data_IF_124968715004
#
_entry.id   IF_124968715004
#
_cell.length_a   1.000
_cell.length_b   1.000
_cell.length_c   1.000
_cell.angle_alpha   90.00
_cell.angle_beta   90.00
_cell.angle_gamma   90.00
#
_symmetry.space_group_name_H-M   'P 1'
#
loop_
_entity.id
_entity.type
_entity.pdbx_description
1 polymer ?
#
# COMPACT_ATOMS: atom_id res chain seq x y z
N UNK A 1 4.43 4.02 6.94
CA UNK A 1 4.62 3.87 8.33
C UNK A 1 4.31 5.21 9.07
N UNK A 2 5.06 6.45 8.03
CA UNK A 2 4.74 7.96 8.25
C UNK A 2 3.09 8.24 8.88
N UNK A 3 2.20 7.90 8.48
CA UNK A 3 0.74 8.04 8.35
C UNK A 3 0.34 7.41 10.21
N UNK A 4 1.18 6.29 9.90
CA UNK A 4 0.76 5.64 11.44
C UNK A 4 1.30 6.30 12.65
N UNK A 5 2.96 6.76 12.46
CA UNK A 5 3.02 7.48 13.48
C UNK A 5 2.40 8.51 13.62
N UNK A 6 2.65 9.20 12.82
CA UNK A 6 1.59 10.81 12.84
C UNK A 6 0.22 10.37 13.91
N UNK A 7 -0.44 9.48 13.34
CA UNK A 7 -2.03 9.27 13.98
C UNK A 7 -1.69 8.64 14.85
N UNK A 8 -0.73 8.53 15.48
CA UNK A 8 -0.07 7.84 17.39
C UNK A 8 -0.02 6.46 17.20
N UNK A 9 -0.14 5.29 16.24
CA UNK A 9 0.47 4.07 16.43
C UNK A 9 2.25 3.88 16.68
N UNK A 10 1.75 3.22 17.08
CA UNK A 10 3.20 1.84 17.41
C UNK A 10 3.81 0.96 16.14
N UNK A 11 4.57 1.44 15.60
CA UNK A 11 5.04 0.65 14.44
C UNK A 11 6.04 -0.83 15.19
N UNK A 12 5.65 -1.57 14.81
CA UNK A 12 7.13 -2.48 14.98
C UNK A 12 7.21 -3.63 13.47
N UNK A 13 8.81 -4.26 13.28
CA UNK A 13 9.05 -4.89 11.85
C UNK A 13 8.99 -6.13 12.91
N UNK A 14 8.59 -7.27 11.70
CA UNK A 14 8.50 -8.83 12.11
C UNK A 14 9.03 -9.27 11.01
N UNK A 15 9.59 -8.57 9.88
CA UNK A 15 10.12 -9.50 8.77
C UNK A 15 11.20 -10.36 9.16
N UNK A 16 11.22 -11.93 8.34
CA UNK A 16 12.06 -12.80 8.73
C UNK A 16 13.45 -11.84 8.27
N UNK A 17 14.53 -12.38 9.27
CA UNK A 17 15.70 -11.41 9.38
C UNK A 17 17.15 -12.92 8.62
N UNK A 18 16.77 -13.67 9.23
CA UNK A 18 17.78 -15.08 8.50
C UNK A 18 17.28 -15.50 6.90
N UNK A 19 18.33 -15.18 5.81
CA UNK A 19 17.82 -15.78 4.75
C UNK A 19 17.25 -17.07 3.98
N UNK A 20 15.54 -17.18 4.58
CA UNK A 20 14.66 -18.11 4.61
C UNK A 20 13.77 -18.55 3.46
N UNK A 21 13.65 -19.71 3.03
CA UNK A 21 12.80 -20.13 2.26
C UNK A 21 11.28 -19.97 2.75
N UNK A 22 10.32 -20.00 1.88
CA UNK A 22 8.88 -19.16 1.81
C UNK A 22 8.50 -19.96 2.99
N UNK A 23 8.47 -21.17 3.69
CA UNK A 23 8.02 -21.45 4.88
C UNK A 23 8.45 -21.16 6.07
N UNK A 24 9.83 -21.14 6.15
CA UNK A 24 10.82 -20.33 7.31
C UNK A 24 10.12 -19.29 7.77
N UNK A 25 10.16 -18.67 6.57
CA UNK A 25 10.09 -17.06 7.05
C UNK A 25 8.39 -17.08 7.37
N UNK A 26 7.35 -17.96 6.88
CA UNK A 26 6.00 -17.69 7.53
C UNK A 26 5.97 -17.85 8.97
N UNK A 27 6.83 -18.88 9.55
CA UNK A 27 7.39 -19.40 10.82
C UNK A 27 8.13 -18.31 12.03
N UNK A 28 8.89 -17.49 11.11
CA UNK A 28 9.98 -16.42 11.98
C UNK A 28 8.83 -15.19 12.00
N UNK A 29 8.29 -15.06 10.84
CA UNK A 29 7.19 -13.41 10.89
C UNK A 29 6.16 -13.91 12.42
N UNK A 30 5.79 -15.28 11.93
CA UNK A 30 4.31 -15.12 13.09
C UNK A 30 5.16 -15.41 14.74
N UNK A 31 6.18 -15.57 14.98
CA UNK A 31 7.11 -15.41 16.17
C UNK A 31 7.59 -14.49 16.58
N UNK A 32 8.36 -13.76 15.18
CA UNK A 32 8.23 -12.68 15.89
C UNK A 32 7.04 -11.04 16.35
N UNK A 33 5.54 -11.30 15.70
CA UNK A 33 4.78 -10.89 16.13
C UNK A 33 3.87 -11.54 17.15
N UNK A 34 3.78 -13.20 17.72
CA UNK A 34 3.79 -13.56 19.04
C UNK A 34 4.92 -12.52 20.09
N UNK A 35 5.75 -12.50 19.92
CA UNK A 35 6.24 -12.00 21.01
C UNK A 35 6.02 -10.55 21.11
N UNK A 36 5.86 -9.86 20.41
CA UNK A 36 5.59 -8.20 20.31
C UNK A 36 3.88 -8.30 21.02
N UNK A 37 3.01 -9.15 20.80
CA UNK A 37 1.73 -9.18 21.83
C UNK A 37 1.93 -9.96 22.94
N UNK A 38 2.48 -10.92 23.13
CA UNK A 38 3.02 -11.03 24.19
C UNK A 38 4.09 -10.14 25.79
N UNK A 39 4.48 -9.13 24.89
CA UNK A 39 4.97 -7.95 25.72
C UNK A 39 4.07 -7.08 25.71
N UNK A 40 2.91 -7.11 25.12
CA UNK A 40 2.01 -6.04 25.13
C UNK A 40 -0.12 -6.78 25.04
N UNK A 41 0.06 -7.38 26.39
CA UNK A 41 -1.03 -8.27 25.98
C UNK A 41 -2.59 -7.91 25.84
N UNK A 42 -2.88 -6.48 26.62
CA UNK A 42 -3.75 -5.87 26.46
C UNK A 42 -3.86 -4.49 25.48
N UNK A 43 -3.17 -4.58 24.15
CA UNK A 43 -2.95 -3.86 23.20
C UNK A 43 -4.09 -4.40 22.03
N UNK A 44 -4.17 -3.71 21.12
CA UNK A 44 -4.95 -4.08 19.75
C UNK A 44 -3.77 -4.01 18.71
N UNK A 45 -3.48 -5.20 17.69
CA UNK A 45 -2.85 -5.72 16.84
C UNK A 45 -3.51 -5.20 15.52
N UNK A 46 -2.82 -4.56 14.29
CA UNK A 46 -3.26 -4.22 13.13
C UNK A 46 -1.79 -5.09 12.18
N UNK A 47 -1.99 -6.13 11.52
CA UNK A 47 -1.14 -6.75 10.73
C UNK A 47 -0.81 -6.43 9.42
N UNK A 48 0.16 -5.55 9.03
CA UNK A 48 -0.36 -4.75 7.66
C UNK A 48 0.72 -5.91 6.82
N UNK A 49 -0.05 -6.81 6.21
CA UNK A 49 1.08 -7.84 5.38
C UNK A 49 1.06 -8.32 3.66
N UNK A 50 1.46 -9.21 3.13
CA UNK A 50 1.37 -9.46 1.72
C UNK A 50 0.02 -10.40 1.56
N UNK A 51 -0.38 -10.35 0.28
CA UNK A 51 -1.88 -10.45 0.25
C UNK A 51 -2.02 -12.29 0.19
N UNK A 52 -0.46 -12.73 0.53
CA UNK A 52 -0.55 -14.69 0.44
C UNK A 52 -0.63 -14.49 2.12
N UNK A 53 0.03 -13.88 2.78
CA UNK A 53 0.22 -14.02 4.30
C UNK A 53 -0.38 -13.80 4.93
N UNK A 54 -2.02 -13.20 4.67
CA UNK A 54 -2.97 -13.23 5.58
C UNK A 54 -4.01 -14.17 5.51
N UNK A 55 -3.48 -15.66 4.53
CA UNK A 55 -4.60 -16.67 4.73
C UNK A 55 -4.16 -17.63 5.88
N UNK A 56 -5.58 -18.01 6.76
CA UNK A 56 -5.85 -19.01 6.82
C UNK A 56 -5.94 -20.61 6.24
N UNK A 57 -5.77 -21.40 7.27
CA UNK A 57 -5.99 -22.70 6.90
C UNK A 57 -4.27 -23.42 6.50
N UNK A 58 -4.78 -24.36 4.93
CA UNK A 58 -3.86 -25.32 4.83
C UNK A 58 -3.15 -24.09 3.46
N UNK A 59 -2.21 -23.38 3.36
CA UNK A 59 -1.71 -23.06 2.05
C UNK A 59 -0.45 -24.23 1.47
N UNK A 60 -0.87 -24.09 -0.17
CA UNK A 60 -0.64 -25.12 -0.44
C UNK A 60 1.19 -25.41 -0.96
N UNK A 61 2.15 -24.47 -1.04
CA UNK A 61 3.49 -24.57 -0.98
C UNK A 61 4.12 -24.19 0.51
N UNK A 62 3.07 -23.57 1.82
CA UNK A 62 4.22 -23.38 2.83
C UNK A 62 3.26 -23.99 4.04
N UNK A 63 2.57 -24.78 3.90
CA UNK A 63 1.49 -25.60 4.66
C UNK A 63 0.45 -24.75 5.75
N UNK A 64 0.93 -24.02 5.66
CA UNK A 64 0.25 -22.81 6.84
C UNK A 64 0.94 -21.16 6.49
N UNK A 65 0.35 -20.25 5.77
CA UNK A 65 0.61 -19.13 6.05
C UNK A 65 1.02 -18.33 6.84
N UNK A 66 1.54 -16.98 7.20
CA UNK A 66 1.71 -16.35 8.47
C UNK A 66 0.18 -16.38 9.08
N UNK A 67 -0.98 -16.11 9.06
CA UNK A 67 -2.14 -16.08 9.49
C UNK A 67 -2.18 -16.87 10.77
N UNK A 68 -1.98 -17.93 9.33
CA UNK A 68 -2.48 -19.18 9.60
C UNK A 68 -1.82 -19.92 11.11
N UNK A 69 -0.17 -19.63 10.89
CA UNK A 69 0.72 -19.62 12.11
C UNK A 69 1.10 -18.70 13.17
N UNK A 70 0.05 -17.55 13.25
CA UNK A 70 0.17 -16.66 14.54
C UNK A 70 -0.78 -17.16 15.18
N UNK A 71 -2.13 -17.79 14.46
CA UNK A 71 -3.50 -18.88 15.39
C UNK A 71 -2.54 -19.48 16.16
N UNK A 72 -1.64 -20.28 15.24
CA UNK A 72 -1.36 -22.08 16.09
C UNK A 72 -0.70 -21.11 17.19
N UNK A 73 0.32 -20.06 16.79
CA UNK A 73 1.69 -19.43 18.33
C UNK A 73 1.06 -19.18 19.04
N UNK A 74 -0.49 -18.21 18.66
CA UNK A 74 -0.60 -17.65 19.72
C UNK A 74 -2.09 -17.74 20.45
N UNK A 75 -2.76 -18.60 19.85
CA UNK A 75 -4.09 -18.90 20.25
C UNK A 75 -4.99 -17.80 19.81
N UNK A 76 -5.03 -17.09 19.15
CA UNK A 76 -5.75 -15.86 18.92
C UNK A 76 -6.07 -16.02 17.58
N UNK A 77 -7.11 -16.21 17.11
CA UNK A 77 -8.34 -15.95 15.91
C UNK A 77 -8.25 -15.08 15.40
N UNK A 78 -6.60 -14.03 14.79
CA UNK A 78 -7.33 -12.65 14.18
C UNK A 78 -8.00 -12.91 12.51
N UNK A 79 -8.86 -11.51 12.82
CA UNK A 79 -9.75 -11.00 11.44
C UNK A 79 -9.23 -11.23 10.29
N UNK A 80 -9.18 -12.00 9.39
CA UNK A 80 -8.37 -11.88 8.48
C UNK A 80 -8.98 -11.06 7.37
N UNK A 81 -8.81 -10.41 6.24
CA UNK A 81 -8.76 -9.22 5.39
C UNK A 81 -8.11 -9.33 4.12
N UNK A 82 -9.04 -9.75 3.30
CA UNK A 82 -8.50 -9.69 1.31
C UNK A 82 -8.74 -8.72 0.91
N UNK A 83 -7.84 -8.05 0.55
CA UNK A 83 -7.57 -6.08 -0.12
C UNK A 83 -7.38 -6.65 -1.72
N UNK A 84 -7.19 -7.67 -2.13
CA UNK A 84 -6.77 -8.09 -3.77
C UNK A 84 -7.44 -8.66 -4.93
N UNK A 85 -7.76 -9.66 -4.22
CA UNK A 85 -8.91 -10.87 -5.32
C UNK A 85 -9.86 -10.16 -5.94
N UNK A 86 -10.58 -8.89 -5.22
CA UNK A 86 -11.74 -8.44 -5.92
C UNK A 86 -10.62 -6.84 -5.85
N UNK A 87 -9.53 -6.27 -6.50
CA UNK A 87 -9.15 -4.99 -6.67
C UNK A 87 -9.41 -5.05 -8.58
N UNK A 88 -9.29 -4.09 -9.10
CA UNK A 88 -9.00 -3.22 -10.53
C UNK A 88 -7.22 -4.65 -10.72
N UNK A 89 -7.59 -4.94 -11.64
CA UNK A 89 -6.26 -5.69 -12.86
C UNK A 89 -5.43 -4.61 -13.99
N UNK A 90 -4.48 -5.19 -14.26
CA UNK A 90 -3.97 -4.53 -15.61
C UNK A 90 -5.03 -3.81 -16.55
N UNK A 91 -6.19 -5.24 -16.62
CA UNK A 91 -7.10 -4.83 -17.85
C UNK A 91 -8.28 -5.38 -17.40
N UNK A 92 -9.76 -4.38 -17.95
CA UNK A 92 -11.07 -4.98 -17.55
C UNK A 92 -11.50 -6.50 -17.70
N UNK A 93 -11.02 -7.14 -18.81
CA UNK A 93 -11.03 -8.38 -19.29
C UNK A 93 -10.21 -9.59 -17.74
N UNK A 94 -9.46 -8.95 -17.20
CA UNK A 94 -8.42 -9.60 -15.96
C UNK A 94 -9.60 -9.42 -14.52
N UNK A 95 -10.31 -8.26 -14.76
CA UNK A 95 -10.79 -8.25 -13.24
C UNK A 95 -12.44 -9.45 -13.08
N UNK A 96 -12.29 -9.72 -11.74
CA UNK A 96 -13.38 -10.59 -11.22
C UNK A 96 -14.68 -10.32 -11.76
N UNK A 97 -15.04 -11.44 -12.71
CA UNK A 97 -17.03 -11.02 -12.83
C UNK A 97 -17.56 -10.34 -12.18
N UNK A 98 -17.53 -10.62 -10.68
CA UNK A 98 -18.70 -9.70 -9.64
C UNK A 98 -18.09 -8.32 -9.48
N UNK A 99 -16.95 -7.54 -10.11
CA UNK A 99 -16.79 -6.47 -9.98
C UNK A 99 -17.81 -5.87 -11.10
N UNK A 100 -17.42 -6.72 -12.43
CA UNK A 100 -18.84 -6.07 -13.41
C UNK A 100 -20.29 -5.86 -13.23
N UNK A 101 -20.32 -7.02 -12.26
CA UNK A 101 -21.57 -7.40 -11.68
C UNK A 101 -22.21 -6.22 -10.48
N UNK A 102 -21.36 -6.10 -10.08
CA UNK A 102 -22.23 -5.33 -8.12
C UNK A 102 -21.88 -3.40 -9.06
N UNK A 103 -21.06 -3.19 -10.09
CA UNK A 103 -21.00 -1.65 -9.92
C UNK A 103 -20.65 -0.95 -9.08
N UNK A 104 -20.01 -1.50 -8.37
CA UNK A 104 -18.93 -0.76 -6.52
C UNK A 104 -18.59 0.19 -6.84
N UNK A 105 -19.25 1.59 -6.28
CA UNK A 105 -18.84 2.92 -5.87
C UNK A 105 -17.41 3.26 -5.17
N UNK A 106 -17.62 2.32 -3.97
CA UNK A 106 -16.67 2.56 -2.89
C UNK A 106 -16.30 1.41 -2.12
N UNK A 107 -14.91 1.35 -1.73
CA UNK A 107 -14.29 0.05 -1.08
C UNK A 107 -15.96 -0.69 -0.19
N UNK A 108 -16.23 -1.89 -0.71
CA UNK A 108 -17.34 -2.71 -0.04
C UNK A 108 -17.54 -3.55 0.10
N UNK A 109 -17.40 -4.30 1.47
CA UNK A 109 -17.81 -5.98 2.24
C UNK A 109 -19.31 -6.55 1.75
N UNK A 110 -19.47 -7.40 1.28
CA UNK A 110 -20.94 -8.18 0.66
C UNK A 110 -21.02 -9.00 2.07
N UNK A 111 -22.30 -8.92 2.59
CA UNK A 111 -22.85 -9.62 3.94
C UNK A 111 -23.62 -10.96 2.20
N UNK A 112 -23.81 -12.42 2.96
CA UNK A 112 -24.75 -13.15 3.16
C UNK A 112 -26.42 -12.71 3.54
N UNK A 113 -27.02 -13.41 3.32
CA UNK A 113 -28.58 -13.43 3.87
C UNK A 113 -28.63 -13.70 5.48
N UNK A 114 -27.48 -13.96 6.30
CA UNK A 114 -27.02 -14.39 7.60
C UNK A 114 -26.42 -13.25 8.34
N UNK A 115 -26.09 -11.99 7.08
CA UNK A 115 -25.01 -11.40 7.95
C UNK A 115 -23.77 -11.85 7.64
N UNK A 116 -23.73 -12.60 7.33
CA UNK A 116 -21.68 -13.29 7.40
C UNK A 116 -20.99 -12.30 6.36
N UNK A 117 -19.93 -11.80 6.52
CA UNK A 117 -19.18 -11.09 5.46
C UNK A 117 -18.75 -11.98 3.97
N UNK A 118 -18.71 -11.63 3.29
CA UNK A 118 -18.18 -12.53 1.98
C UNK A 118 -16.98 -12.67 2.08
N UNK A 119 -16.57 -14.23 2.15
CA UNK A 119 -14.63 -14.90 2.23
C UNK A 119 -14.12 -14.45 1.17
N UNK A 120 -13.30 -14.35 1.14
CA UNK A 120 -11.90 -15.19 -0.06
C UNK A 120 -11.21 -16.39 0.08
N UNK A 121 -11.84 -17.41 -0.64
CA UNK A 121 -11.38 -18.45 -1.04
C UNK A 121 -10.83 -19.18 -1.85
N UNK A 122 -9.45 -20.04 -1.47
CA UNK A 122 -8.39 -20.63 -2.33
C UNK A 122 -8.20 -21.91 -2.01
N UNK A 123 -8.84 -23.09 -2.24
CA UNK A 123 -8.67 -24.28 -1.82
C UNK A 123 -8.95 -24.29 -0.47
N UNK A 124 -8.04 -25.01 0.29
CA UNK A 124 -8.27 -25.15 2.12
C UNK A 124 -7.22 -23.70 2.53
N UNK A 125 -7.18 -22.75 2.15
CA UNK A 125 -6.84 -21.54 2.30
C UNK A 125 -7.76 -20.50 2.52
N UNK A 126 -8.45 -19.88 3.04
CA UNK A 126 -9.51 -18.49 3.35
C UNK A 126 -8.35 -16.64 4.10
N UNK A 127 -9.70 -16.22 3.71
CA UNK A 127 -9.51 -15.33 4.77
C UNK A 127 -11.35 -14.62 4.94
N UNK A 128 -11.27 -14.23 6.19
CA UNK A 128 -12.89 -13.77 6.88
C UNK A 128 -14.06 -12.71 6.26
N UNK A 129 -12.76 -12.30 5.18
CA UNK A 129 -13.20 -10.42 4.60
C UNK A 129 -12.41 -10.84 3.67
N UNK A 130 -13.89 -10.69 2.31
CA UNK A 130 -12.80 -9.66 0.93
C UNK A 130 -13.59 -8.22 0.65
N UNK A 131 -12.49 -7.76 0.57
CA UNK A 131 -12.87 -6.31 -0.04
C UNK A 131 -12.90 -6.03 -1.48
N UNK A 132 -14.22 -5.38 -2.12
CA UNK A 132 -14.34 -4.88 -3.01
C UNK A 132 -14.26 -3.83 -3.28
N UNK A 133 -12.88 -3.37 -4.37
CA UNK A 133 -12.81 -2.54 -4.71
C UNK A 133 -13.30 -1.81 -5.95
N UNK A 134 -13.65 -0.35 -6.47
CA UNK A 134 -14.27 0.25 -7.63
C UNK A 134 -13.00 0.46 -8.37
N UNK A 135 -13.40 0.25 -9.68
CA UNK A 135 -11.96 0.50 -10.57
C UNK A 135 -11.53 2.12 -10.23
N UNK A 136 -10.47 2.27 -11.00
CA UNK A 136 -9.54 3.63 -10.66
C UNK A 136 -10.13 4.53 -11.16
N UNK A 137 -10.24 5.80 -11.03
CA UNK A 137 -10.90 7.07 -12.11
C UNK A 137 -9.71 7.54 -11.95
N UNK A 138 -9.08 8.10 -13.28
CA UNK A 138 -8.35 9.01 -13.50
C UNK A 138 -8.46 10.62 -13.62
N UNK A 139 -7.50 11.80 -12.76
CA UNK A 139 -8.50 12.78 -12.99
C UNK A 139 -6.28 13.31 -13.22
N UNK A 140 -6.70 14.33 -13.83
CA UNK A 140 -5.21 14.99 -14.23
C UNK A 140 -4.39 13.53 -14.72
N UNK A 141 -4.37 12.93 -15.18
CA UNK A 141 -3.73 11.81 -15.42
C UNK A 141 -3.30 11.03 -14.38
N UNK A 142 -3.83 11.49 -13.30
CA UNK A 142 -3.43 9.75 -12.19
C UNK A 142 -4.31 9.20 -11.51
N UNK A 143 -4.37 8.51 -11.06
CA UNK A 143 -5.51 7.86 -9.76
C UNK A 143 -5.89 9.10 -9.10
N UNK A 144 -7.38 8.89 -9.01
CA UNK A 144 -8.22 9.76 -8.14
C UNK A 144 -7.91 10.06 -6.64
N UNK A 145 -7.53 8.40 -6.39
CA UNK A 145 -7.50 8.15 -4.39
C UNK A 145 -6.52 8.63 -3.83
N UNK A 146 -5.24 8.87 -5.15
CA UNK A 146 -4.34 9.89 -4.94
C UNK A 146 -4.36 11.30 -3.84
N UNK A 147 -5.60 11.70 -4.87
CA UNK A 147 -6.03 13.22 -4.05
C UNK A 147 -6.86 13.02 -2.72
N UNK A 148 -6.99 11.67 -1.94
CA UNK A 148 -7.86 11.92 -1.24
C UNK A 148 -7.17 12.36 0.23
N UNK A 149 -7.76 11.98 1.24
CA UNK A 149 -7.29 12.01 2.68
C UNK A 149 -6.65 13.45 2.98
N UNK A 150 -6.75 14.61 2.51
CA UNK A 150 -6.19 15.88 2.67
C UNK A 150 -5.00 16.29 1.44
N UNK A 151 -5.00 15.30 0.81
CA UNK A 151 -3.85 15.05 -0.42
C UNK A 151 -4.18 15.83 -1.45
N UNK A 152 -3.93 17.16 -2.25
CA UNK A 152 -4.07 18.09 -3.43
C UNK A 152 -3.56 17.90 -4.45
N UNK A 153 -4.58 17.71 -5.56
CA UNK A 153 -3.87 17.92 -6.86
C UNK A 153 -2.65 19.25 -6.87
N UNK A 154 -1.81 19.18 -7.44
CA UNK A 154 -0.58 20.29 -7.13
C UNK A 154 -0.30 20.42 -8.55
N UNK A 155 -0.47 21.67 -9.67
CA UNK A 155 0.07 21.45 -11.09
C UNK A 155 1.56 22.20 -10.51
N UNK A 156 2.43 22.01 -11.38
CA UNK A 156 3.79 22.00 -11.01
C UNK A 156 4.40 22.18 -12.47
N UNK A 157 4.87 23.63 -12.99
CA UNK A 157 5.49 23.98 -13.89
C UNK A 157 7.15 23.30 -14.23
N UNK A 158 7.61 23.44 -15.33
CA UNK A 158 8.66 23.14 -15.24
C UNK A 158 9.60 24.02 -16.35
N UNK A 159 8.71 25.63 -16.56
CA UNK A 159 8.96 26.40 -17.86
C UNK A 159 10.72 26.69 -17.71
N UNK A 160 12.08 27.20 -16.99
CA UNK A 160 12.83 27.44 -16.86
C UNK A 160 13.77 26.46 -16.89
N UNK A 161 13.91 24.87 -16.51
CA UNK A 161 14.57 23.69 -16.34
C UNK A 161 15.42 23.34 -17.27
N UNK A 162 16.62 23.85 -17.67
CA UNK A 162 18.03 23.20 -18.90
C UNK A 162 18.45 22.30 -18.06
N UNK A 163 16.94 20.81 -18.66
CA UNK A 163 16.91 19.25 -18.52
C UNK A 163 16.51 18.91 -19.48
N UNK A 164 17.52 17.70 -19.87
CA UNK A 164 16.99 16.73 -21.01
C UNK A 164 15.72 15.61 -20.16
N UNK A 165 14.50 15.65 -20.71
CA UNK A 165 14.22 14.21 -20.36
C UNK A 165 14.58 13.38 -21.08
N UNK A 166 13.59 11.76 -20.50
CA UNK A 166 12.71 11.55 -19.36
C UNK A 166 13.93 12.34 -17.88
N UNK A 167 12.54 12.83 -17.24
CA UNK A 167 12.86 13.09 -16.07
C UNK A 167 12.23 12.67 -14.90
N UNK A 168 12.32 12.32 -13.69
CA UNK A 168 11.95 11.46 -12.30
C UNK A 168 11.62 12.79 -11.39
N UNK A 169 10.52 13.44 -11.06
CA UNK A 169 9.93 14.48 -10.32
C UNK A 169 9.91 13.99 -8.92
N UNK A 170 10.45 14.26 -7.78
CA UNK A 170 10.53 13.28 -6.38
C UNK A 170 10.06 14.70 -5.36
N UNK A 171 9.23 14.52 -4.87
CA UNK A 171 8.68 15.66 -3.81
C UNK A 171 9.35 15.15 -2.48
N UNK A 172 9.99 15.69 -1.80
CA UNK A 172 10.10 15.48 -0.27
C UNK A 172 9.99 16.57 0.59
N UNK A 173 9.86 16.08 2.11
CA UNK A 173 9.30 17.40 2.73
C UNK A 173 10.60 18.24 3.22
N UNK A 174 10.27 19.75 3.14
CA UNK A 174 11.35 20.50 2.98
C UNK A 174 12.48 20.09 3.90
N UNK A 175 12.11 20.03 5.22
CA UNK A 175 12.82 19.27 6.16
C UNK A 175 13.92 17.82 6.25
N UNK A 176 13.22 16.94 5.50
CA UNK A 176 13.74 15.61 5.13
C UNK A 176 15.39 16.17 4.04
N UNK A 177 16.26 14.97 4.32
CA UNK A 177 17.57 14.69 3.78
C UNK A 177 16.77 14.06 2.45
N UNK A 178 17.16 14.42 1.35
CA UNK A 178 16.91 14.24 -0.15
C UNK A 178 17.59 13.11 -0.31
N UNK A 179 18.68 12.74 0.56
CA UNK A 179 19.97 11.67 -0.09
C UNK A 179 19.27 10.28 0.96
N UNK A 180 18.95 10.34 2.20
CA UNK A 180 18.24 9.24 2.98
C UNK A 180 16.81 9.19 2.83
N UNK A 181 16.23 9.75 2.49
CA UNK A 181 14.60 10.34 2.44
C UNK A 181 14.01 9.78 1.30
N UNK A 182 12.88 9.33 1.95
CA UNK A 182 11.81 8.85 0.90
C UNK A 182 11.02 9.65 -0.02
N UNK A 183 10.70 10.24 -1.06
CA UNK A 183 9.86 11.11 -1.47
C UNK A 183 8.22 10.38 -1.03
N UNK A 184 7.49 11.75 -0.83
CA UNK A 184 6.17 11.48 -0.71
C UNK A 184 5.19 11.11 -2.07
N UNK A 185 5.71 11.55 -3.24
CA UNK A 185 5.44 11.70 -4.60
C UNK A 185 6.47 11.67 -5.33
N UNK A 186 5.88 10.30 -6.07
CA UNK A 186 6.86 10.30 -6.89
C UNK A 186 6.03 10.21 -9.05
N UNK A 187 7.33 11.34 -9.80
CA UNK A 187 6.04 11.63 -11.41
C UNK A 187 7.25 11.12 -12.36
N UNK A 188 7.33 10.25 -12.97
CA UNK A 188 7.97 10.16 -14.38
C UNK A 188 7.22 11.01 -15.40
N UNK A 189 8.39 11.90 -16.08
CA UNK A 189 7.95 12.94 -17.09
C UNK A 189 8.26 12.60 -18.23
N UNK A 190 7.57 12.68 -19.34
CA UNK A 190 8.62 11.97 -20.29
C UNK A 190 9.04 13.63 -21.27
N UNK A 191 8.07 14.08 -21.47
CA UNK A 191 8.34 15.43 -22.58
C UNK A 191 7.82 16.80 -21.66
N UNK A 192 8.57 18.06 -22.06
CA UNK A 192 8.30 18.96 -21.43
C UNK A 192 6.93 19.64 -21.65
N UNK A 193 6.39 19.00 -22.45
CA UNK A 193 4.80 19.68 -22.37
C UNK A 193 3.40 18.79 -21.81
N UNK A 194 4.25 17.58 -21.05
CA UNK A 194 3.28 16.52 -20.22
C UNK A 194 3.02 17.39 -19.35
N UNK A 195 1.90 17.07 -18.83
CA UNK A 195 0.94 17.91 -16.89
C UNK A 195 1.54 17.68 -16.11
N UNK A 196 2.03 17.79 -15.27
CA UNK A 196 2.74 17.61 -14.08
C UNK A 196 1.91 17.66 -12.77
N UNK A 197 1.25 16.89 -12.10
CA UNK A 197 0.23 17.30 -11.11
C UNK A 197 0.99 16.57 -10.36
N UNK A 198 1.50 16.82 -9.29
CA UNK A 198 2.19 16.32 -7.53
C UNK A 198 0.89 15.65 -6.74
N UNK A 199 0.99 14.65 -5.90
CA UNK A 199 -0.18 14.68 -4.65
C UNK A 199 0.37 14.94 -3.68
N UNK A 200 0.13 16.28 -3.20
CA UNK A 200 1.18 16.92 -2.21
C UNK A 200 -0.14 17.26 -0.79
N UNK A 201 0.26 17.01 0.60
CA UNK A 201 -0.76 18.08 1.29
C UNK A 201 -0.53 19.19 1.41
N UNK A 202 -0.99 20.33 2.53
CA UNK A 202 -0.75 21.70 2.58
C UNK A 202 0.35 21.39 3.49
N UNK A 203 1.87 21.77 2.66
CA UNK A 203 3.19 22.17 3.65
C UNK A 203 4.52 22.26 2.94
N UNK A 204 5.49 23.01 3.40
CA UNK A 204 6.43 23.42 2.28
C UNK A 204 7.30 21.84 1.64
N UNK A 205 7.79 21.70 0.52
CA UNK A 205 8.01 20.83 -0.40
C UNK A 205 9.83 21.19 -0.72
N UNK A 206 10.88 20.71 -0.52
CA UNK A 206 11.92 20.39 -1.55
C UNK A 206 11.65 19.16 -2.62
N UNK A 207 11.30 19.81 -3.69
CA UNK A 207 11.52 19.06 -5.37
C UNK A 207 12.45 18.80 -5.63
N UNK A 208 13.19 17.15 -6.12
CA UNK A 208 14.26 16.95 -6.64
C UNK A 208 13.87 16.66 -8.63
N UNK A 209 14.51 16.84 -9.27
CA UNK A 209 13.84 16.75 -10.77
C UNK A 209 15.49 15.83 -11.19
N UNK A 210 15.79 14.69 -11.42
CA UNK A 210 16.57 14.03 -12.01
C UNK A 210 16.43 13.23 -13.65
N UNK A 211 17.30 13.39 -14.24
CA UNK A 211 17.36 12.39 -15.47
C UNK A 211 18.21 11.36 -15.89
N UNK A 212 18.19 10.54 -16.51
CA UNK A 212 18.94 9.25 -16.49
C UNK A 212 19.81 9.61 -16.63
N UNK A 213 20.56 10.48 -16.78
CA UNK A 213 21.90 11.08 -16.89
C UNK A 213 22.48 11.62 -15.94
N UNK A 214 21.88 11.29 -14.85
CA UNK A 214 22.10 11.47 -13.31
C UNK A 214 22.60 13.48 -12.96
N UNK A 215 21.88 14.12 -14.62
CA UNK A 215 21.52 16.02 -14.09
C UNK A 215 20.53 15.65 -13.05
N UNK A 216 20.34 16.69 -11.69
CA UNK A 216 19.46 17.45 -10.99
C UNK A 216 19.26 18.72 -11.07
N UNK A 217 18.16 19.20 -10.64
CA UNK A 217 17.59 20.21 -10.45
C UNK A 217 16.66 20.53 -8.90
N UNK A 218 16.74 21.23 -8.34
CA UNK A 218 16.15 21.37 -7.52
C UNK A 218 15.07 22.75 -6.76
N UNK A 219 13.71 22.78 -6.66
CA UNK A 219 13.05 23.60 -6.17
C UNK A 219 12.82 23.42 -5.10
N UNK A 220 12.61 24.44 -4.54
CA UNK A 220 11.14 24.69 -3.11
C UNK A 220 9.50 24.97 -3.64
N UNK A 221 8.94 24.26 -3.62
CA UNK A 221 7.38 24.01 -3.37
C UNK A 221 6.71 24.35 -2.11
N UNK A 222 6.20 25.62 -2.12
CA UNK A 222 4.87 25.16 -0.78
C UNK A 222 3.50 25.02 -1.62
N UNK A 223 2.88 24.39 -1.10
CA UNK A 223 1.10 24.03 -1.35
C UNK A 223 0.51 24.87 0.42
N UNK A 224 -0.35 25.87 -0.37
CA UNK A 224 -1.12 26.64 0.28
C UNK A 224 -2.15 25.48 0.41
#
# INVERSE_FOLDING_TARGET
>A
MRVALDIGYNVFPYEATNGSDGKEREIEQAKNIQKVIEERPNEKFLIYCGYDHVLEGNHKSWGKAMAGRLSEYTGINPLTINQVAFSEKSRPEYNNPLLKALEIKWPTVLLDQQNNPYKYQRGESWTDVAVFYPNTKYRNCRPNWLFENGVKSVPTELEDLDISFPVLILAYKKEENIIDGIPLDILEVKDKADKINLALKRRDYQIVIINRKGDARKLNLKVN
#
